data_IF_395122085944
#
_entry.id   IF_395122085944
#
_cell.length_a   1.000
_cell.length_b   1.000
_cell.length_c   1.000
_cell.angle_alpha   90.00
_cell.angle_beta   90.00
_cell.angle_gamma   90.00
#
_symmetry.space_group_name_H-M   'P 1'
#
loop_
_entity.id
_entity.type
_entity.pdbx_description
1 polymer ?
#
# COMPACT_ATOMS: atom_id res chain seq x y z
N UNK A 1 -23.59 -13.77 11.25
CA UNK A 1 -22.56 -12.68 11.68
C UNK A 1 -21.73 -12.39 10.41
N UNK A 2 -21.36 -11.23 10.44
CA UNK A 2 -20.65 -10.54 8.92
C UNK A 2 -19.52 -11.38 8.43
N UNK A 3 -19.43 -11.20 7.04
CA UNK A 3 -17.84 -11.83 6.93
C UNK A 3 -16.45 -10.99 7.29
N UNK A 4 -16.44 -10.38 7.81
CA UNK A 4 -15.67 -9.41 8.41
C UNK A 4 -15.76 -10.20 10.05
N UNK A 5 -16.89 -10.12 10.54
CA UNK A 5 -16.21 -10.90 12.02
C UNK A 5 -15.72 -12.21 11.81
N UNK A 6 -16.48 -13.21 10.53
CA UNK A 6 -15.45 -14.26 10.67
C UNK A 6 -14.21 -14.28 10.12
N UNK A 7 -13.67 -13.47 9.27
CA UNK A 7 -12.61 -13.92 9.05
C UNK A 7 -11.49 -13.23 9.60
N UNK A 8 -12.16 -12.34 11.37
CA UNK A 8 -10.97 -12.03 11.94
C UNK A 8 -10.93 -12.64 13.09
N UNK A 9 -11.91 -13.68 13.34
CA UNK A 9 -11.89 -15.01 14.12
C UNK A 9 -11.26 -15.80 13.70
N UNK A 10 -11.11 -16.08 12.65
CA UNK A 10 -10.10 -17.75 11.89
C UNK A 10 -9.92 -17.08 10.52
N UNK A 11 -8.67 -16.37 10.43
CA UNK A 11 -8.51 -15.82 9.15
C UNK A 11 -8.22 -16.98 8.34
N UNK A 12 -7.15 -18.17 8.41
CA UNK A 12 -6.73 -18.94 7.75
C UNK A 12 -8.14 -19.80 7.60
N UNK A 13 -8.82 -20.32 8.52
CA UNK A 13 -9.97 -21.24 7.86
C UNK A 13 -11.21 -20.45 6.85
N UNK A 14 -11.25 -18.89 7.18
CA UNK A 14 -12.08 -18.33 6.51
C UNK A 14 -11.48 -18.20 5.15
N UNK A 15 -10.15 -18.31 4.95
CA UNK A 15 -9.23 -18.05 3.49
C UNK A 15 -9.40 -19.23 2.74
N UNK A 16 -9.02 -20.21 3.83
CA UNK A 16 -9.65 -21.96 2.81
C UNK A 16 -10.85 -21.57 2.51
N UNK A 17 -12.09 -21.92 3.25
CA UNK A 17 -13.13 -22.15 2.82
C UNK A 17 -13.84 -20.89 1.90
N UNK A 18 -13.10 -19.86 1.67
CA UNK A 18 -13.30 -19.10 0.35
C UNK A 18 -12.78 -18.85 -0.95
N UNK A 19 -14.16 -18.49 -1.46
CA UNK A 19 -13.53 -18.08 -3.28
C UNK A 19 -13.03 -17.05 -2.84
N UNK A 20 -12.12 -16.58 -4.07
CA UNK A 20 -11.51 -15.34 -4.73
C UNK A 20 -12.47 -14.42 -4.78
N UNK A 21 -13.63 -13.84 -4.97
CA UNK A 21 -14.54 -13.49 -4.96
C UNK A 21 -14.75 -12.92 -3.89
N UNK A 22 -14.94 -13.90 -2.91
CA UNK A 22 -15.43 -13.37 -1.47
C UNK A 22 -14.50 -12.72 -0.60
N UNK A 23 -13.36 -13.03 -0.84
CA UNK A 23 -11.60 -12.33 -0.27
C UNK A 23 -11.53 -10.87 -0.95
N UNK A 24 -11.58 -10.87 -2.54
CA UNK A 24 -11.53 -9.57 -2.76
C UNK A 24 -12.70 -8.82 -2.47
N UNK A 25 -13.80 -9.17 -2.17
CA UNK A 25 -14.51 -8.13 -1.90
C UNK A 25 -14.89 -7.99 -0.04
N UNK A 26 -14.13 -8.56 0.24
CA UNK A 26 -13.34 -8.29 1.87
C UNK A 26 -12.17 -7.63 2.06
N UNK A 27 -11.74 -7.42 0.50
CA UNK A 27 -10.58 -6.72 0.33
C UNK A 27 -10.71 -5.13 0.19
N UNK A 28 -12.01 -5.21 -0.72
CA UNK A 28 -12.24 -4.25 -1.23
C UNK A 28 -12.95 -3.15 -0.09
N UNK A 29 -13.61 -3.77 0.80
CA UNK A 29 -14.25 -3.30 2.32
C UNK A 29 -13.62 -2.78 2.82
N UNK A 30 -12.22 -3.05 3.41
CA UNK A 30 -10.96 -2.74 3.84
C UNK A 30 -10.34 -1.32 3.47
N UNK A 31 -10.51 -1.28 2.03
CA UNK A 31 -9.57 -0.60 1.65
C UNK A 31 -10.44 0.71 1.69
N UNK A 32 -11.56 0.52 1.08
CA UNK A 32 -12.70 1.29 1.63
C UNK A 32 -12.81 2.07 2.73
N UNK A 33 -12.71 1.25 3.82
CA UNK A 33 -12.51 1.98 5.07
C UNK A 33 -11.24 2.54 5.52
N UNK A 34 -10.25 2.02 4.74
CA UNK A 34 -8.58 2.83 5.12
C UNK A 34 -9.03 4.20 4.79
N UNK A 35 -9.29 3.92 3.24
CA UNK A 35 -8.69 5.32 2.96
C UNK A 35 -10.09 6.30 3.09
N UNK A 36 -11.52 6.41 3.82
CA UNK A 36 -12.17 6.69 3.72
C UNK A 36 -13.08 7.03 5.30
N UNK A 37 -12.65 6.16 5.93
CA UNK A 37 -13.03 6.47 7.57
C UNK A 37 -11.45 6.83 8.46
N UNK A 38 -11.74 6.78 9.93
CA UNK A 38 -10.60 6.63 10.82
C UNK A 38 -10.63 5.08 11.61
N UNK A 39 -11.78 4.26 11.08
CA UNK A 39 -11.40 3.24 12.43
C UNK A 39 -11.27 2.07 10.48
N UNK A 40 -10.23 1.46 10.46
CA UNK A 40 -9.70 0.71 9.94
C UNK A 40 -10.26 -0.73 10.37
N UNK A 41 -11.22 -1.14 9.02
CA UNK A 41 -11.80 -2.89 9.73
C UNK A 41 -11.12 -4.47 9.87
N UNK A 42 -9.69 -3.90 9.73
CA UNK A 42 -8.55 -5.05 10.30
C UNK A 42 -7.06 -4.22 10.40
N UNK A 43 -6.37 -4.51 10.93
CA UNK A 43 -4.97 -4.44 11.17
C UNK A 43 -4.34 -4.83 9.76
N UNK A 44 -3.38 -4.04 9.63
CA UNK A 44 -2.29 -4.01 8.53
C UNK A 44 -1.77 -5.95 8.40
N UNK A 45 -1.69 -6.36 9.16
CA UNK A 45 -1.15 -7.63 9.32
C UNK A 45 -2.23 -8.71 8.49
N UNK A 46 -3.58 -8.41 8.91
CA UNK A 46 -4.76 -9.14 8.64
C UNK A 46 -4.56 -8.80 7.14
N UNK A 47 -4.63 -7.85 6.83
CA UNK A 47 -4.89 -6.80 5.86
C UNK A 47 -3.95 -7.88 3.98
N UNK A 48 -2.70 -7.68 4.67
CA UNK A 48 -1.50 -8.34 4.12
C UNK A 48 -1.99 -10.06 3.57
N UNK A 49 -2.42 -11.04 4.97
CA UNK A 49 -2.64 -12.01 4.88
C UNK A 49 -3.94 -11.93 3.87
N UNK A 50 -4.97 -11.19 4.03
CA UNK A 50 -6.01 -11.27 2.66
C UNK A 50 -5.34 -11.09 1.78
N UNK A 51 -4.50 -10.03 1.32
CA UNK A 51 -4.25 -9.79 -0.17
C UNK A 51 -3.46 -10.93 -0.62
N UNK A 52 -2.04 -11.57 0.05
CA UNK A 52 -1.24 -12.74 -0.29
C UNK A 52 -2.13 -13.90 -0.54
N UNK A 53 -3.11 -14.08 0.33
CA UNK A 53 -4.37 -15.20 -0.41
C UNK A 53 -4.71 -15.01 -1.68
N UNK A 54 -5.34 -13.59 -1.61
CA UNK A 54 -5.86 -13.11 -3.13
C UNK A 54 -5.25 -13.62 -4.53
N UNK A 55 -3.61 -13.31 -3.79
CA UNK A 55 -1.97 -13.96 -4.94
C UNK A 55 -1.96 -15.00 -4.59
N UNK A 56 -2.27 -15.34 -4.34
CA UNK A 56 -2.00 -17.45 -3.97
C UNK A 56 -3.09 -18.35 -5.05
N UNK A 57 -4.13 -17.43 -5.01
CA UNK A 57 -5.48 -18.21 -5.04
C UNK A 57 -6.02 -17.96 -6.86
N UNK A 58 -5.23 -16.49 -7.00
CA UNK A 58 -5.79 -16.33 -8.53
C UNK A 58 -4.41 -14.86 -9.16
N UNK A 59 -3.14 -15.32 -9.12
CA UNK A 59 -2.02 -14.46 -9.06
C UNK A 59 -2.38 -13.10 -10.17
N UNK A 60 -3.28 -13.53 -11.38
CA UNK A 60 -3.44 -12.02 -12.17
C UNK A 60 -4.70 -11.62 -12.02
N UNK A 61 -5.39 -11.80 -10.94
CA UNK A 61 -6.42 -11.19 -10.19
C UNK A 61 -6.74 -9.26 -10.89
N UNK A 62 -7.11 -8.71 -11.24
CA UNK A 62 -7.53 -7.20 -11.31
C UNK A 62 -7.37 -6.63 -10.18
N UNK A 63 -8.09 -6.50 -9.04
CA UNK A 63 -7.44 -6.39 -8.05
C UNK A 63 -6.21 -6.14 -7.65
N UNK A 64 -5.56 -6.81 -7.67
CA UNK A 64 -3.83 -6.87 -7.22
C UNK A 64 -3.28 -5.52 -8.25
N UNK A 65 -3.32 -5.41 -9.11
CA UNK A 65 -3.02 -4.51 -10.13
C UNK A 65 -3.31 -2.83 -10.19
N UNK A 66 -4.86 -3.10 -9.10
CA UNK A 66 -5.62 -1.82 -8.59
C UNK A 66 -4.65 -1.09 -7.41
N UNK A 67 -4.20 -0.17 -7.50
CA UNK A 67 -3.15 0.27 -5.72
C UNK A 67 -4.32 1.17 -5.77
N UNK A 68 -5.14 1.06 -4.72
CA UNK A 68 -5.93 2.16 -3.71
C UNK A 68 -7.37 2.10 -4.20
N UNK A 69 -8.21 2.70 -3.33
CA UNK A 69 -9.53 2.45 -3.40
C UNK A 69 -9.75 4.08 -4.00
N UNK A 70 -10.79 4.35 -4.84
CA UNK A 70 -11.14 6.40 -4.93
C UNK A 70 -11.15 6.93 -3.80
N UNK A 71 -10.88 7.80 -3.21
CA UNK A 71 -10.58 8.77 -2.01
C UNK A 71 -12.07 9.25 -2.48
N UNK A 72 -13.27 9.00 -1.38
CA UNK A 72 -14.71 9.76 -1.30
C UNK A 72 -14.14 11.00 -0.73
N UNK A 73 -14.81 12.19 -1.80
CA UNK A 73 -14.62 13.68 -0.70
C UNK A 73 -13.48 13.92 -0.48
N UNK A 74 -12.25 14.08 -1.30
CA UNK A 74 -11.11 14.76 -0.97
C UNK A 74 -10.88 15.41 -2.06
N UNK A 75 -10.33 16.71 -2.07
CA UNK A 75 -9.67 17.38 -2.73
C UNK A 75 -8.63 16.86 -4.27
N UNK A 76 -8.65 16.50 -4.80
CA UNK A 76 -7.32 15.81 -5.14
C UNK A 76 -6.30 17.13 -6.29
N UNK A 77 -5.42 16.98 -5.42
CA UNK A 77 -4.47 17.90 -6.24
C UNK A 77 -3.07 17.43 -7.17
N UNK A 78 -3.46 18.51 -7.78
CA UNK A 78 -2.13 17.59 -9.20
C UNK A 78 -0.93 18.28 -8.70
N UNK A 79 -0.29 17.21 -8.45
CA UNK A 79 1.27 17.61 -7.99
C UNK A 79 2.37 17.51 -8.96
N UNK A 80 3.10 19.09 -8.80
CA UNK A 80 4.18 19.35 -9.83
C UNK A 80 5.22 18.05 -10.45
N UNK A 81 5.43 17.47 -9.31
CA UNK A 81 6.17 16.16 -9.54
C UNK A 81 5.64 14.52 -9.21
N UNK A 82 5.81 13.70 -10.12
CA UNK A 82 5.63 12.29 -9.48
C UNK A 82 6.00 12.16 -7.79
N UNK A 83 5.63 11.64 -7.09
CA UNK A 83 5.59 11.53 -6.02
C UNK A 83 5.34 9.56 -5.43
N UNK A 84 5.97 8.76 -6.03
CA UNK A 84 5.87 7.55 -6.45
C UNK A 84 6.44 6.71 -5.36
N UNK A 85 5.64 5.43 -4.84
CA UNK A 85 6.60 4.88 -3.81
C UNK A 85 7.99 4.25 -3.86
N UNK A 86 8.60 4.14 -2.81
CA UNK A 86 10.05 3.58 -3.27
C UNK A 86 9.66 1.82 -3.32
N UNK A 87 10.48 1.15 -4.07
CA UNK A 87 10.44 -0.08 -4.39
C UNK A 87 10.41 -0.99 -3.14
N UNK A 88 10.09 -2.15 -2.78
CA UNK A 88 10.21 -3.03 -1.45
C UNK A 88 10.74 -4.04 -2.04
N UNK A 89 11.69 -4.21 -1.85
CA UNK A 89 11.84 -6.06 -2.46
C UNK A 89 11.15 -7.07 -1.27
N UNK A 90 10.43 -7.64 -1.44
CA UNK A 90 10.18 -9.51 -0.67
C UNK A 90 11.41 -9.70 0.15
N UNK A 91 11.35 -10.11 1.53
CA UNK A 91 12.40 -10.54 2.22
C UNK A 91 12.89 -12.02 1.28
N UNK A 92 12.18 -12.71 1.22
CA UNK A 92 12.62 -14.08 0.41
C UNK A 92 13.73 -13.75 -1.05
N UNK A 93 13.56 -12.31 -1.35
CA UNK A 93 14.27 -12.45 -2.78
C UNK A 93 15.23 -10.86 -2.86
N UNK A 94 15.56 -10.77 -0.97
CA UNK A 94 16.96 -10.26 -0.77
C UNK A 94 18.27 -10.97 -0.72
N UNK A 95 18.41 -12.05 -1.31
CA UNK A 95 19.79 -12.68 -1.66
C UNK A 95 19.98 -12.30 -2.67
N UNK A 96 19.17 -12.29 -4.06
CA UNK A 96 19.12 -12.20 -5.47
C UNK A 96 18.84 -11.00 -5.72
N UNK A 97 18.20 -9.88 -4.91
CA UNK A 97 17.99 -8.70 -4.90
C UNK A 97 19.61 -7.85 -4.73
N UNK A 98 19.80 -8.06 -3.91
CA UNK A 98 21.03 -6.90 -3.22
C UNK A 98 22.19 -7.11 -4.82
N UNK A 99 22.52 -8.25 -4.62
CA UNK A 99 23.60 -8.25 -5.59
C UNK A 99 23.45 -7.78 -7.14
N UNK A 100 22.19 -7.85 -7.52
CA UNK A 100 21.92 -7.38 -8.71
C UNK A 100 21.67 -5.76 -8.74
N UNK A 101 21.45 -5.11 -7.47
CA UNK A 101 21.15 -3.32 -6.86
C UNK A 101 22.49 -3.27 -7.06
N UNK A 102 22.92 -3.66 -6.24
CA UNK A 102 25.05 -3.18 -6.20
C UNK A 102 25.64 -3.15 -7.63
N UNK A 103 25.64 -4.24 -8.35
CA UNK A 103 25.83 -4.00 -9.81
C UNK A 103 25.19 -2.77 -10.75
N UNK A 104 23.71 -2.66 -10.78
CA UNK A 104 23.31 -1.47 -11.52
C UNK A 104 23.50 -0.14 -10.98
N UNK A 105 24.04 -0.14 -9.45
CA UNK A 105 24.58 1.47 -8.51
C UNK A 105 25.27 0.78 -7.54
N UNK A 106 26.76 1.15 -8.59
CA UNK A 106 27.72 1.23 -6.95
C UNK A 106 27.61 1.58 -6.36
N UNK A 107 28.16 2.01 -5.19
CA UNK A 107 27.64 2.72 -3.49
C UNK A 107 29.20 3.76 -3.98
N UNK A 108 29.39 5.15 -3.29
CA UNK A 108 28.77 4.36 -1.69
C UNK A 108 27.30 4.50 -1.33
N UNK A 109 26.73 3.55 0.08
CA UNK A 109 25.69 3.70 0.07
C UNK A 109 25.12 4.38 1.35
N UNK A 110 24.07 5.01 1.61
CA UNK A 110 23.74 5.48 2.85
C UNK A 110 22.19 4.58 3.52
N UNK A 111 22.60 3.82 4.45
CA UNK A 111 21.75 3.10 5.27
C UNK A 111 20.68 3.86 6.29
N UNK A 112 19.65 3.67 6.34
CA UNK A 112 18.67 5.46 7.14
C UNK A 112 17.29 4.03 7.26
N UNK A 113 17.05 4.51 8.76
CA UNK A 113 15.60 4.00 9.08
C UNK A 113 14.60 4.88 8.12
N UNK A 114 13.76 3.39 7.24
CA UNK A 114 12.34 4.04 6.87
C UNK A 114 11.29 4.73 7.86
N UNK A 115 11.05 6.13 8.12
CA UNK A 115 10.42 6.57 8.73
C UNK A 115 8.79 6.45 8.37
N UNK A 116 8.11 5.67 9.22
CA UNK A 116 6.40 6.18 8.82
C UNK A 116 5.71 7.04 8.78
N UNK A 117 5.22 7.72 8.18
CA UNK A 117 4.66 9.00 8.37
C UNK A 117 3.50 9.64 6.77
N UNK A 118 2.89 10.19 6.55
CA UNK A 118 2.20 10.98 5.58
C UNK A 118 3.25 11.59 4.54
N UNK A 119 2.99 11.67 3.43
CA UNK A 119 4.14 12.02 2.20
C UNK A 119 3.91 13.20 2.31
N UNK A 120 4.35 14.56 1.96
CA UNK A 120 4.36 15.65 1.48
C UNK A 120 5.34 16.57 0.90
N UNK A 121 4.85 17.62 -0.04
CA UNK A 121 5.81 18.00 -0.67
C UNK A 121 5.74 19.43 -0.74
N UNK A 122 7.17 20.23 -0.13
CA UNK A 122 7.32 21.29 0.18
C UNK A 122 7.42 21.69 -1.10
N UNK A 123 7.15 22.95 -1.55
CA UNK A 123 7.69 23.71 -3.04
C UNK A 123 8.11 25.28 -2.75
N UNK A 124 9.81 25.28 -2.70
CA UNK A 124 10.15 26.56 -2.31
C UNK A 124 10.72 27.38 -4.01
N UNK A 125 10.17 28.51 -3.82
CA UNK A 125 10.57 29.46 -4.77
C UNK A 125 11.02 30.70 -4.72
N UNK A 126 12.56 30.28 -4.82
CA UNK A 126 13.29 31.52 -4.59
C UNK A 126 13.18 32.49 -5.01
N UNK A 127 12.45 32.74 -6.43
CA UNK A 127 12.07 33.98 -7.07
C UNK A 127 10.88 34.39 -6.96
N UNK A 128 10.27 34.12 -6.09
CA UNK A 128 8.98 35.18 -5.64
C UNK A 128 8.78 35.27 -4.06
N UNK A 129 8.83 36.37 -3.83
CA UNK A 129 8.33 36.62 -2.02
C UNK A 129 6.90 36.69 -1.77
N UNK A 130 6.45 35.20 -2.45
CA UNK A 130 5.47 34.53 -1.79
C UNK A 130 5.12 33.27 -1.79
N UNK A 131 4.56 32.70 -1.23
CA UNK A 131 4.13 30.82 -0.98
C UNK A 131 5.44 30.21 -1.24
N UNK A 132 5.79 29.47 -0.24
CA UNK A 132 6.06 28.13 -0.11
C UNK A 132 5.00 27.51 0.05
N UNK A 133 4.68 26.54 -0.52
CA UNK A 133 3.34 25.52 -0.62
C UNK A 133 3.67 23.91 -0.04
N UNK A 134 2.93 23.67 0.85
CA UNK A 134 2.86 22.43 1.86
C UNK A 134 1.43 21.55 0.91
N UNK A 135 2.27 20.58 0.46
CA UNK A 135 0.77 19.70 -0.42
C UNK A 135 1.35 18.96 0.49
N UNK A 136 -0.12 18.36 0.93
CA UNK A 136 -0.29 17.13 1.78
C UNK A 136 -0.67 15.81 0.84
#
# INVERSE_FOLDING_TARGET
MSHISKYLSDPYQFIEDSKVSSLVNLAKKADKAYYNTDEPLMSDQEYDLLRDAIREKDPDHEYLNNTGTSVENKVKIELPRHMGSMFKPVAAELEKFIPRYKKKFPGPYIISSKLDGVSGLLELNPSSNVNSRFLP
#
